data_IF_685968925899
#
_entry.id   IF_685968925899
#
_cell.length_a   1.000
_cell.length_b   1.000
_cell.length_c   1.000
_cell.angle_alpha   90.00
_cell.angle_beta   90.00
_cell.angle_gamma   90.00
#
_symmetry.space_group_name_H-M   'P 1'
#
loop_
_entity.id
_entity.type
_entity.pdbx_description
1 polymer ?
#
# COMPACT_ATOMS: atom_id res chain seq x y z
N UNK A 1 -3.84 -9.27 -16.09
CA UNK A 1 -4.32 -9.92 -17.43
C UNK A 1 -5.13 -11.12 -16.80
N UNK A 2 -3.81 -12.42 -16.26
CA UNK A 2 -4.05 -13.86 -16.41
C UNK A 2 -5.12 -13.87 -15.28
N UNK A 3 -5.57 -13.07 -14.35
CA UNK A 3 -6.53 -13.40 -13.19
C UNK A 3 -8.14 -13.04 -13.69
N UNK A 4 -7.84 -12.13 -14.70
CA UNK A 4 -9.10 -12.08 -15.33
C UNK A 4 -9.29 -12.72 -16.55
N UNK A 5 -8.74 -12.77 -17.12
CA UNK A 5 -8.99 -14.46 -18.16
C UNK A 5 -9.30 -15.67 -17.24
N UNK A 6 -9.03 -15.96 -16.49
CA UNK A 6 -8.76 -17.30 -15.64
C UNK A 6 -10.30 -17.04 -14.82
N UNK A 7 -11.06 -16.02 -14.46
CA UNK A 7 -11.88 -15.31 -13.79
C UNK A 7 -13.09 -15.59 -15.11
N UNK A 8 -13.02 -15.05 -16.77
CA UNK A 8 -13.95 -14.99 -17.37
C UNK A 8 -13.88 -16.38 -17.70
N UNK A 9 -12.96 -16.99 -17.67
CA UNK A 9 -12.45 -18.68 -18.42
C UNK A 9 -13.76 -19.57 -17.44
N UNK A 10 -13.75 -19.19 -16.18
CA UNK A 10 -14.12 -20.05 -15.34
C UNK A 10 -15.55 -19.72 -14.59
N UNK A 11 -16.11 -18.92 -15.10
CA UNK A 11 -17.14 -17.44 -14.30
C UNK A 11 -16.71 -17.99 -12.69
N UNK A 12 -15.78 -17.26 -12.41
CA UNK A 12 -15.52 -17.29 -11.44
C UNK A 12 -15.51 -15.57 -10.82
N UNK A 13 -15.50 -15.47 -9.58
CA UNK A 13 -15.70 -13.43 -9.40
C UNK A 13 -14.13 -13.74 -8.58
N UNK A 14 -13.51 -12.40 -9.07
CA UNK A 14 -12.05 -11.62 -8.28
C UNK A 14 -12.52 -11.21 -7.52
N UNK A 15 -11.29 -10.95 -6.56
CA UNK A 15 -11.28 -10.12 -5.23
C UNK A 15 -10.25 -9.44 -5.12
N UNK A 16 -10.01 -8.30 -5.28
CA UNK A 16 -8.97 -6.82 -5.23
C UNK A 16 -8.64 -6.69 -4.02
N UNK A 17 -7.24 -7.96 -3.72
CA UNK A 17 -6.26 -7.39 -2.36
C UNK A 17 -5.62 -6.41 -2.82
N UNK A 18 -5.30 -4.58 -1.72
CA UNK A 18 -4.40 -3.65 -1.84
C UNK A 18 -2.80 -4.61 -1.92
N UNK A 19 -1.80 -4.81 -2.80
CA UNK A 19 -0.60 -5.10 -1.90
C UNK A 19 -0.09 -4.03 -0.82
N UNK A 20 -0.54 -3.50 -0.41
CA UNK A 20 0.31 -2.41 1.08
C UNK A 20 -0.53 -3.06 1.76
N UNK A 21 -2.03 -3.52 1.77
CA UNK A 21 -2.47 -3.95 3.15
C UNK A 21 -2.10 -5.45 3.00
N UNK A 22 -1.97 -6.12 2.13
CA UNK A 22 -1.72 -7.45 2.16
C UNK A 22 -0.46 -7.38 2.66
N UNK A 23 0.68 -6.66 2.40
CA UNK A 23 1.77 -6.54 3.22
C UNK A 23 1.97 -6.36 4.84
N UNK A 24 1.10 -5.49 4.81
CA UNK A 24 0.83 -5.17 6.71
C UNK A 24 0.50 -6.46 7.28
N UNK A 25 -0.50 -7.39 6.23
CA UNK A 25 -1.18 -8.11 7.06
C UNK A 25 -0.22 -9.72 7.33
N UNK A 26 1.06 -9.28 6.58
CA UNK A 26 2.22 -10.21 7.20
C UNK A 26 3.15 -10.09 8.71
N UNK A 27 2.11 -8.95 9.28
CA UNK A 27 2.74 -8.67 10.85
C UNK A 27 1.74 -8.86 11.05
N UNK A 28 0.90 -9.86 11.25
CA UNK A 28 -0.41 -10.31 11.96
C UNK A 28 -0.44 -9.93 13.41
N UNK A 29 -1.03 -8.95 14.40
CA UNK A 29 -1.46 -8.56 15.46
C UNK A 29 -0.27 -8.30 15.75
N UNK A 30 0.76 -7.41 15.33
CA UNK A 30 1.56 -6.64 15.83
C UNK A 30 1.20 -5.27 16.50
N UNK A 31 1.54 -5.04 17.19
CA UNK A 31 0.96 -3.85 18.59
C UNK A 31 1.57 -2.54 17.73
N UNK A 32 0.71 -1.57 17.94
CA UNK A 32 1.40 0.19 17.13
C UNK A 32 0.53 -0.11 15.80
N UNK A 33 1.10 1.00 14.97
CA UNK A 33 0.78 0.87 13.36
C UNK A 33 2.00 0.02 12.23
N UNK A 34 1.81 -0.24 11.63
CA UNK A 34 2.06 -1.09 10.09
C UNK A 34 2.11 -0.23 9.23
N UNK A 35 3.34 0.23 8.38
CA UNK A 35 4.03 0.84 7.61
C UNK A 35 3.93 -0.07 6.56
N UNK A 36 3.67 -0.10 5.66
CA UNK A 36 4.52 -0.78 4.27
C UNK A 36 5.00 -0.02 3.47
N UNK A 37 6.51 0.14 2.98
CA UNK A 37 6.82 1.21 2.08
C UNK A 37 7.17 0.35 0.72
N UNK A 38 6.69 0.72 -0.40
CA UNK A 38 7.29 0.54 -1.76
C UNK A 38 8.07 2.22 -2.29
N UNK A 39 8.97 1.69 -2.39
CA UNK A 39 10.07 3.04 -3.49
C UNK A 39 9.25 3.29 -4.49
N UNK A 40 8.44 4.67 -4.56
CA UNK A 40 7.86 4.82 -5.64
C UNK A 40 8.95 5.96 -6.59
N UNK A 41 10.19 6.16 -6.25
CA UNK A 41 11.31 7.26 -6.80
C UNK A 41 10.99 8.38 -6.14
N UNK A 42 12.13 8.92 -6.62
CA UNK A 42 11.93 10.31 -6.70
C UNK A 42 11.52 11.47 -5.02
N UNK A 43 11.96 9.94 -4.03
CA UNK A 43 12.01 10.78 -2.57
C UNK A 43 10.76 10.44 -2.23
N UNK A 44 9.93 9.37 -3.09
CA UNK A 44 8.62 9.32 -2.59
C UNK A 44 8.09 7.50 -2.56
N UNK A 45 7.26 7.50 -1.31
CA UNK A 45 7.14 5.89 -1.51
C UNK A 45 5.65 5.87 -1.68
N UNK A 46 5.08 4.30 -2.02
CA UNK A 46 4.08 3.72 -2.44
C UNK A 46 3.39 3.57 -0.60
N UNK A 47 2.72 3.83 0.23
CA UNK A 47 2.15 3.72 1.81
C UNK A 47 1.02 3.63 2.31
N UNK A 48 0.59 3.29 3.02
CA UNK A 48 -0.56 3.35 3.80
C UNK A 48 -0.23 2.68 5.25
N UNK A 49 -1.01 3.47 6.42
CA UNK A 49 -0.67 3.00 7.92
C UNK A 49 -2.23 1.98 8.34
N UNK A 50 -1.70 1.16 8.55
CA UNK A 50 -2.51 -0.27 9.53
C UNK A 50 -2.10 -0.15 11.12
N UNK A 51 -3.06 -1.20 11.33
CA UNK A 51 -3.37 -1.38 12.38
C UNK A 51 -4.15 -2.59 13.16
N UNK A 52 -3.50 -3.52 13.99
CA UNK A 52 -4.76 -4.70 14.03
C UNK A 52 -5.58 -4.24 15.64
N UNK A 53 -6.68 -4.40 15.55
CA UNK A 53 -7.74 -4.22 16.89
C UNK A 53 -8.64 -5.16 16.88
N UNK A 54 -8.77 -5.85 17.68
CA UNK A 54 -9.40 -7.22 17.99
C UNK A 54 -8.65 -8.47 16.91
N UNK A 55 -7.28 -8.51 16.59
CA UNK A 55 -7.26 -9.59 15.69
C UNK A 55 -7.83 -8.86 14.29
N UNK A 56 -8.45 -7.86 14.31
CA UNK A 56 -8.76 -7.50 12.70
C UNK A 56 -7.90 -6.13 12.21
N UNK A 57 -7.25 -6.47 11.03
CA UNK A 57 -6.18 -5.16 10.11
C UNK A 57 -7.15 -4.20 10.09
N UNK A 58 -7.30 -2.83 10.40
CA UNK A 58 -7.53 -1.94 10.48
C UNK A 58 -7.29 -0.67 9.42
N UNK A 59 -7.42 0.37 8.54
CA UNK A 59 -6.57 0.92 7.80
C UNK A 59 -7.16 2.49 8.66
N UNK A 60 -5.65 2.76 9.17
CA UNK A 60 -5.25 4.35 9.61
C UNK A 60 -5.26 5.44 8.79
N UNK A 61 -4.94 5.19 8.12
CA UNK A 61 -4.30 5.82 6.86
C UNK A 61 -4.93 5.25 5.45
N UNK A 62 -5.13 5.89 4.01
CA UNK A 62 -5.49 5.10 3.42
C UNK A 62 -4.11 5.03 2.21
N UNK A 63 -3.71 3.53 1.06
CA UNK A 63 -2.92 3.45 0.23
C UNK A 63 -2.35 4.77 -0.48
N UNK A 64 -1.44 5.49 -0.69
CA UNK A 64 -1.05 6.48 -1.53
C UNK A 64 0.32 6.64 -1.66
N UNK A 65 0.22 7.49 -2.89
CA UNK A 65 1.80 8.07 -2.86
C UNK A 65 2.18 9.42 -2.17
N UNK A 66 3.18 8.86 -1.71
CA UNK A 66 3.60 10.46 -0.79
C UNK A 66 5.19 10.74 -0.71
N UNK A 67 5.69 12.04 -0.26
CA UNK A 67 7.14 12.06 0.72
C UNK A 67 7.43 11.10 1.43
N UNK A 68 8.89 10.82 1.89
CA UNK A 68 9.22 10.15 2.99
C UNK A 68 8.91 10.47 4.02
N UNK A 69 9.71 12.26 3.98
CA UNK A 69 9.05 13.18 5.38
C UNK A 69 7.60 13.10 5.64
N UNK A 70 6.82 13.42 4.62
CA UNK A 70 5.23 13.82 4.95
C UNK A 70 5.16 12.58 5.99
N UNK A 71 5.38 11.33 5.18
CA UNK A 71 5.17 9.93 6.09
C UNK A 71 5.28 9.75 7.79
N UNK A 72 6.72 10.18 7.75
CA UNK A 72 7.46 10.45 9.32
C UNK A 72 6.85 11.16 9.91
N UNK A 73 6.28 12.40 9.27
CA UNK A 73 5.59 13.41 10.03
C UNK A 73 3.98 12.61 10.66
N UNK A 74 3.13 12.15 9.98
CA UNK A 74 2.36 11.61 10.10
C UNK A 74 2.51 10.40 11.37
N UNK A 75 3.49 9.53 11.32
CA UNK A 75 4.05 8.73 12.19
C UNK A 75 4.29 9.36 13.47
N UNK A 76 4.80 10.16 13.38
CA UNK A 76 5.11 11.57 14.49
C UNK A 76 3.74 11.95 15.34
N UNK A 77 2.89 12.27 14.55
CA UNK A 77 1.36 12.59 14.55
C UNK A 77 0.93 11.69 15.30
N UNK A 78 0.73 10.62 15.34
CA UNK A 78 0.32 8.96 15.96
C UNK A 78 0.38 8.86 16.89
N UNK A 79 1.59 9.12 17.35
CA UNK A 79 2.28 9.05 18.47
C UNK A 79 2.57 7.51 18.85
N UNK A 80 2.39 6.62 18.05
CA UNK A 80 2.36 4.88 18.49
C UNK A 80 3.47 4.16 17.71
N UNK A 81 4.02 3.69 18.55
CA UNK A 81 5.20 2.50 17.98
C UNK A 81 4.59 2.29 16.30
N UNK A 82 5.94 2.26 15.64
CA UNK A 82 5.65 1.96 14.26
C UNK A 82 6.78 0.68 13.48
N UNK A 83 5.75 -0.19 12.80
CA UNK A 83 6.73 -0.73 12.06
C UNK A 83 6.53 -1.01 10.64
N UNK A 84 7.88 -0.84 10.35
CA UNK A 84 8.40 -0.42 8.94
C UNK A 84 8.51 -1.96 8.20
N UNK A 85 8.02 -2.44 6.85
CA UNK A 85 8.29 -3.41 5.48
C UNK A 85 7.99 -2.69 4.65
N UNK A 86 8.94 -3.74 3.38
CA UNK A 86 9.44 -3.27 2.26
C UNK A 86 10.34 -2.88 1.45
N UNK A 87 10.40 -2.74 0.53
CA UNK A 87 11.46 -3.02 -0.74
C UNK A 87 11.89 -1.15 -0.48
N UNK A 88 11.20 0.03 0.14
CA UNK A 88 11.32 1.34 0.79
C UNK A 88 12.45 0.71 1.75
N UNK A 89 12.09 -0.09 2.59
CA UNK A 89 13.19 0.19 3.99
C UNK A 89 14.74 0.10 3.17
N UNK A 90 15.30 -0.69 3.07
CA UNK A 90 16.57 -0.21 2.66
C UNK A 90 16.87 1.01 2.10
N UNK A 91 15.90 1.63 1.35
CA UNK A 91 16.21 3.30 0.45
C UNK A 91 16.00 4.41 1.64
N UNK A 92 15.49 4.33 2.76
CA UNK A 92 14.86 5.18 3.66
C UNK A 92 15.08 4.71 5.38
N UNK A 93 15.73 3.51 5.26
CA UNK A 93 16.16 3.17 6.64
C UNK A 93 16.74 4.70 7.57
N UNK A 94 17.78 5.14 7.22
CA UNK A 94 18.44 5.96 7.88
C UNK A 94 17.34 7.40 8.20
N UNK A 95 16.45 7.66 7.33
CA UNK A 95 15.66 8.84 7.16
C UNK A 95 14.36 8.60 8.30
N UNK A 96 13.60 7.55 7.91
CA UNK A 96 12.88 6.96 9.45
C UNK A 96 13.79 6.81 10.94
N UNK A 97 14.89 6.45 10.73
CA UNK A 97 15.23 6.26 12.46
C UNK A 97 15.60 7.50 12.63
N UNK A 98 16.23 8.72 11.85
CA UNK A 98 16.65 9.80 12.64
C UNK A 98 15.14 10.58 12.48
N UNK A 99 14.42 10.40 11.02
CA UNK A 99 13.06 11.30 11.78
C UNK A 99 12.10 11.14 12.68
N UNK A 100 12.02 9.40 12.73
CA UNK A 100 10.72 9.17 14.04
C UNK A 100 11.20 9.60 14.98
N UNK A 101 9.74 10.36 15.74
CA UNK A 101 10.24 10.53 17.18
C UNK A 101 9.25 9.16 18.06
N UNK A 102 8.69 8.38 17.72
CA UNK A 102 8.18 7.42 18.23
C UNK A 102 8.90 6.12 18.02
N UNK A 103 8.81 5.09 18.85
CA UNK A 103 9.49 3.68 18.36
C UNK A 103 9.21 3.18 17.05
N UNK A 104 10.61 2.99 16.61
CA UNK A 104 10.80 2.01 15.01
C UNK A 104 11.04 0.85 15.12
N UNK A 105 10.31 0.17 14.51
CA UNK A 105 11.11 -1.31 13.88
C UNK A 105 10.71 -1.22 12.43
N UNK A 106 11.71 -2.54 12.11
CA UNK A 106 11.47 -3.63 10.66
C UNK A 106 11.70 -4.87 10.51
N UNK A 107 10.41 -4.96 9.87
CA UNK A 107 10.11 -6.50 9.80
C UNK A 107 11.13 -7.32 9.08
N UNK A 108 11.29 -8.33 10.20
CA UNK A 108 12.03 -9.44 9.88
C UNK A 108 12.22 -9.61 7.92
N UNK A 109 13.50 -10.16 7.92
CA UNK A 109 13.56 -10.28 6.00
C UNK A 109 12.70 -11.09 5.24
N UNK A 110 12.46 -11.94 6.29
CA UNK A 110 11.25 -13.17 5.59
C UNK A 110 9.74 -13.12 5.74
N UNK A 111 9.46 -11.33 6.54
CA UNK A 111 8.35 -11.22 6.38
C UNK A 111 8.20 -9.52 5.55
N UNK A 112 9.03 -9.00 5.23
CA UNK A 112 9.28 -7.83 4.36
C UNK A 112 8.80 -7.43 3.20
N UNK A 113 8.52 -8.25 2.47
CA UNK A 113 7.99 -8.75 0.98
C UNK A 113 6.79 -9.15 0.81
N UNK A 114 6.17 -9.06 0.00
CA UNK A 114 4.45 -9.67 -0.49
C UNK A 114 4.93 -11.04 -0.50
N UNK A 115 3.79 -11.73 -0.15
CA UNK A 115 3.49 -12.62 0.32
C UNK A 115 1.60 -13.61 -0.44
N UNK A 116 1.81 -14.52 -0.79
CA UNK A 116 1.03 -15.13 -1.56
C UNK A 116 -0.33 -15.53 -0.62
N UNK A 117 0.46 -15.92 1.17
CA UNK A 117 -0.57 -16.30 1.97
C UNK A 117 -1.46 -15.22 2.48
N UNK A 118 -1.15 -14.13 2.65
CA UNK A 118 -1.57 -12.79 2.94
C UNK A 118 -2.47 -12.64 2.26
N UNK A 119 -2.10 -12.24 1.29
CA UNK A 119 -3.29 -11.96 -0.46
C UNK A 119 -4.37 -13.06 0.00
N UNK A 120 -4.00 -14.60 0.24
CA UNK A 120 -4.88 -15.34 0.29
C UNK A 120 -5.64 -15.20 1.69
N UNK A 121 -5.22 -14.99 2.72
CA UNK A 121 -5.41 -14.74 3.60
C UNK A 121 -6.74 -13.55 3.70
N UNK A 122 -6.09 -12.29 3.20
CA UNK A 122 -7.21 -10.69 3.10
C UNK A 122 -8.51 -11.72 2.27
N UNK A 123 -7.93 -12.18 1.07
CA UNK A 123 -9.05 -12.51 -0.12
C UNK A 123 -10.04 -13.46 0.47
N UNK A 124 -9.64 -14.49 1.56
CA UNK A 124 -10.89 -15.06 2.10
C UNK A 124 -11.60 -14.09 3.06
N UNK A 125 -10.95 -13.26 3.85
CA UNK A 125 -11.94 -12.52 4.58
C UNK A 125 -12.97 -11.44 3.78
N UNK A 126 -12.59 -10.94 2.76
CA UNK A 126 -13.41 -9.91 1.53
C UNK A 126 -13.98 -10.97 1.07
N UNK A 127 -13.81 -12.19 0.64
CA UNK A 127 -15.02 -13.04 0.47
C UNK A 127 -16.18 -13.18 1.34
N UNK A 128 -16.12 -13.30 2.42
CA UNK A 128 -17.17 -13.52 3.39
C UNK A 128 -17.65 -12.48 2.99
N UNK A 129 -16.96 -11.04 3.72
CA UNK A 129 -17.60 -9.88 3.48
C UNK A 129 -18.20 -9.10 2.25
N UNK A 130 -18.62 -10.06 1.39
CA UNK A 130 -18.92 -10.10 -0.17
C UNK A 130 -18.32 -9.23 -1.06
N UNK A 131 -17.18 -8.78 -0.72
CA UNK A 131 -15.84 -7.72 -1.49
C UNK A 131 -15.78 -8.70 -2.89
N UNK A 132 -16.98 -8.75 -3.40
CA UNK A 132 -16.38 -9.71 -4.88
C UNK A 132 -16.68 -8.88 -5.95
N UNK A 133 -15.93 -9.29 -7.02
CA UNK A 133 -15.74 -8.43 -8.82
C UNK A 133 -15.88 -9.35 -9.58
N UNK A 134 -16.84 -9.12 -10.68
CA UNK A 134 -16.79 -10.06 -12.11
C UNK A 134 -14.75 -9.66 -12.58
N UNK A 135 -15.18 -10.39 -13.37
CA UNK A 135 -13.65 -10.21 -14.17
C UNK A 135 -13.90 -8.76 -15.00
N UNK A 136 -14.66 -8.13 -15.60
CA UNK A 136 -15.71 -7.39 -16.94
C UNK A 136 -14.99 -6.53 -15.54
N UNK A 137 -15.42 -6.13 -14.64
CA UNK A 137 -15.48 -4.99 -13.57
C UNK A 137 -14.25 -4.75 -12.66
N UNK A 138 -13.26 -5.96 -12.73
CA UNK A 138 -12.11 -5.74 -11.80
C UNK A 138 -11.07 -4.41 -12.67
N UNK A 139 -10.66 -3.74 -12.27
CA UNK A 139 -9.51 -2.77 -12.50
C UNK A 139 -8.16 -3.03 -11.58
N UNK A 140 -6.73 -3.05 -11.80
CA UNK A 140 -5.77 -2.70 -10.98
C UNK A 140 -5.88 -0.94 -10.27
N UNK A 141 -5.63 -0.91 -9.09
CA UNK A 141 -5.97 0.11 -8.83
C UNK A 141 -4.16 1.03 -8.67
N UNK A 142 -4.69 2.13 -9.44
CA UNK A 142 -2.68 2.91 -9.91
C UNK A 142 -3.05 4.25 -8.73
N UNK A 143 -1.87 3.99 -7.73
CA UNK A 143 -1.73 5.21 -6.82
C UNK A 143 -1.29 6.49 -7.47
N UNK A 144 -0.50 6.31 -8.53
CA UNK A 144 -0.21 7.53 -9.19
C UNK A 144 -0.29 7.11 -10.89
N UNK A 145 -0.73 8.24 -11.33
CA UNK A 145 -1.04 9.02 -12.45
C UNK A 145 0.29 8.90 -13.24
N UNK A 146 0.05 8.14 -14.53
CA UNK A 146 1.90 7.23 -15.18
C UNK A 146 2.18 9.30 -15.35
N UNK A 147 3.55 8.24 -15.84
CA UNK A 147 4.52 9.88 -16.45
C UNK A 147 3.88 10.46 -17.33
N UNK A 148 3.83 9.67 -18.65
CA UNK A 148 2.83 10.00 -19.55
C UNK A 148 1.70 11.11 -19.68
N UNK A 149 0.80 9.80 -19.03
CA UNK A 149 -0.19 11.09 -18.72
C UNK A 149 -0.28 12.39 -18.02
N UNK A 150 0.74 12.39 -16.81
CA UNK A 150 1.01 13.95 -15.78
C UNK A 150 1.96 14.98 -17.37
N UNK A 151 2.72 14.28 -17.63
CA UNK A 151 2.99 15.06 -18.91
C UNK A 151 2.03 15.57 -19.99
N UNK A 152 1.27 15.03 -20.59
CA UNK A 152 0.20 15.04 -21.29
C UNK A 152 -0.57 16.21 -20.48
N UNK A 153 -1.04 15.96 -19.33
CA UNK A 153 -1.83 17.20 -18.95
C UNK A 153 -1.40 18.36 -18.54
N UNK A 154 0.12 18.27 -18.03
CA UNK A 154 0.66 19.18 -18.00
C UNK A 154 1.00 20.48 -19.79
N UNK A 155 1.01 19.90 -20.57
CA UNK A 155 0.94 19.95 -22.31
C UNK A 155 -0.19 20.71 -22.02
N UNK A 156 -1.39 20.20 -21.95
CA UNK A 156 -2.40 20.31 -22.15
C UNK A 156 -3.02 21.68 -21.50
N UNK A 157 -2.54 21.77 -20.06
CA UNK A 157 -2.54 22.99 -19.79
C UNK A 157 -1.83 24.53 -20.29
N UNK A 158 -0.56 23.98 -20.40
CA UNK A 158 0.01 25.13 -21.34
C UNK A 158 -0.54 25.76 -22.30
N UNK A 159 -1.17 24.66 -23.13
CA UNK A 159 -1.47 25.03 -24.50
C UNK A 159 -2.78 25.77 -24.19
N UNK A 160 -3.97 25.59 -23.18
CA UNK A 160 -4.95 26.28 -22.78
C UNK A 160 -4.65 27.91 -21.85
N UNK A 161 -3.59 27.95 -21.04
CA UNK A 161 -3.08 29.24 -20.66
C UNK A 161 -2.32 30.10 -21.76
N UNK A 162 -1.85 29.94 -22.83
CA UNK A 162 -1.22 30.34 -24.18
C UNK A 162 -2.36 30.70 -25.34
N UNK A 163 -3.58 30.43 -25.35
CA UNK A 163 -4.51 30.40 -26.31
C UNK A 163 -5.42 31.79 -25.60
#
# INVERSE_FOLDING_TARGET
>A
ATAKGLGLALDKPLIAVPTLEAMAYNLYDTPGVVCPIMDARRRQVYTGIYRFVDHELATVREQQAKGIEELIEEINALGEPAVFLGDGVPVFKEQILSGCKVPVSFAPVHLNKQKAGAVAALAARYYKEGKIQTAAEHRPEYLRVSQAERERAERLKREQENA
#
